data_IF_525114831624
#
_entry.id   IF_525114831624
#
_cell.length_a   1.000
_cell.length_b   1.000
_cell.length_c   1.000
_cell.angle_alpha   90.00
_cell.angle_beta   90.00
_cell.angle_gamma   90.00
#
_symmetry.space_group_name_H-M   'P 1'
#
loop_
_entity.id
_entity.type
_entity.pdbx_description
1 polymer ?
#
# COMPACT_ATOMS: atom_id res chain seq x y z
N UNK A 1 12.02 17.88 13.18
CA UNK A 1 12.83 18.42 12.31
C UNK A 1 14.01 17.59 12.10
N UNK A 2 14.57 17.43 11.24
CA UNK A 2 16.25 17.25 10.65
C UNK A 2 16.47 19.00 10.66
N UNK A 3 17.79 19.07 11.38
CA UNK A 3 18.25 20.55 11.41
C UNK A 3 19.53 20.39 10.98
N UNK A 4 20.25 21.17 9.71
CA UNK A 4 21.52 21.38 9.07
C UNK A 4 22.57 21.40 10.14
N UNK A 5 22.97 22.47 11.34
CA UNK A 5 23.54 22.52 12.09
C UNK A 5 23.46 21.13 12.74
N UNK A 6 24.99 20.67 12.87
CA UNK A 6 25.61 19.16 13.95
C UNK A 6 24.88 19.01 15.27
N UNK A 7 25.12 20.61 15.84
CA UNK A 7 24.77 20.68 17.82
C UNK A 7 23.47 20.55 17.30
N UNK A 8 22.26 21.15 16.89
CA UNK A 8 20.79 21.41 16.81
C UNK A 8 20.64 19.96 16.34
N UNK A 9 20.88 19.01 15.81
CA UNK A 9 20.52 17.83 14.98
C UNK A 9 21.07 16.58 16.39
N UNK A 10 22.12 16.56 17.03
CA UNK A 10 22.52 15.93 18.10
C UNK A 10 21.75 16.25 19.35
N UNK A 11 21.35 17.92 19.70
CA UNK A 11 20.31 18.03 20.91
C UNK A 11 18.57 17.18 20.35
N UNK A 12 18.66 17.56 19.59
CA UNK A 12 17.20 16.69 19.00
C UNK A 12 17.11 15.08 19.48
N UNK A 13 18.27 14.93 18.57
CA UNK A 13 18.26 13.33 18.81
C UNK A 13 18.33 13.22 20.55
N UNK A 14 19.24 13.51 21.14
CA UNK A 14 19.67 13.38 22.82
C UNK A 14 17.90 13.39 23.85
N UNK A 15 18.08 14.60 23.32
CA UNK A 15 16.58 14.93 24.46
C UNK A 15 15.30 14.88 23.96
N UNK A 16 14.92 15.15 21.91
CA UNK A 16 13.60 15.34 22.05
C UNK A 16 13.06 13.60 21.38
N UNK A 17 13.74 12.59 21.03
CA UNK A 17 13.65 11.34 20.64
C UNK A 17 13.90 10.90 21.64
N UNK A 18 14.44 10.79 22.71
CA UNK A 18 14.94 10.01 24.01
C UNK A 18 13.63 9.88 25.00
N UNK A 19 13.01 11.81 24.63
CA UNK A 19 11.75 12.00 25.31
C UNK A 19 10.94 11.08 25.00
N UNK A 20 10.63 11.17 23.48
CA UNK A 20 9.19 10.50 22.69
C UNK A 20 9.17 9.32 22.80
N UNK A 21 10.41 8.72 22.41
CA UNK A 21 10.43 7.08 22.95
C UNK A 21 10.04 6.65 24.39
N UNK A 22 10.77 7.52 25.07
CA UNK A 22 10.02 6.92 26.84
C UNK A 22 9.03 7.33 26.85
N UNK A 23 8.32 8.40 26.38
CA UNK A 23 6.59 8.06 26.72
C UNK A 23 5.89 7.21 25.89
N UNK A 24 6.16 6.21 25.10
CA UNK A 24 6.23 5.25 24.49
C UNK A 24 5.67 5.17 23.06
N UNK A 25 6.06 6.41 22.23
CA UNK A 25 6.39 6.25 20.65
C UNK A 25 6.89 5.14 20.02
N UNK A 26 5.74 4.39 18.95
CA UNK A 26 6.17 3.14 18.19
C UNK A 26 7.01 3.92 16.63
N UNK A 27 5.88 5.08 16.10
CA UNK A 27 5.94 5.36 15.21
C UNK A 27 6.28 6.87 14.92
N UNK A 28 6.82 7.04 13.97
CA UNK A 28 7.55 8.36 14.02
C UNK A 28 7.18 8.75 12.54
N UNK A 29 6.48 9.89 11.94
CA UNK A 29 6.68 10.72 10.71
C UNK A 29 7.45 11.56 10.75
N UNK A 30 8.77 11.53 9.98
CA UNK A 30 9.70 12.46 9.57
C UNK A 30 9.09 13.24 8.52
N UNK A 31 8.54 14.50 8.75
CA UNK A 31 8.23 15.93 7.77
C UNK A 31 9.57 16.14 7.41
N UNK A 32 9.25 16.99 5.82
CA UNK A 32 9.94 17.71 5.60
C UNK A 32 11.39 17.55 5.76
N UNK A 33 12.32 16.93 5.46
CA UNK A 33 13.45 16.83 5.17
C UNK A 33 14.38 18.65 4.80
N UNK A 34 14.12 18.89 6.15
CA UNK A 34 14.75 20.53 5.82
C UNK A 34 16.06 20.07 4.77
N UNK A 35 16.25 19.99 3.90
CA UNK A 35 17.58 20.18 2.92
C UNK A 35 18.33 21.11 2.96
N UNK A 36 18.91 20.98 4.15
CA UNK A 36 20.51 22.52 4.35
C UNK A 36 21.41 22.01 3.63
N UNK A 37 21.89 21.30 3.23
CA UNK A 37 23.25 20.88 2.68
C UNK A 37 23.02 19.57 1.80
N UNK A 38 22.19 19.12 0.95
CA UNK A 38 21.87 17.65 0.10
C UNK A 38 20.98 16.65 0.43
N UNK A 39 20.74 16.12 -0.86
CA UNK A 39 19.65 14.69 -0.35
C UNK A 39 19.96 13.99 0.75
N UNK A 40 21.58 13.43 0.89
CA UNK A 40 22.42 12.72 1.66
C UNK A 40 21.70 13.43 3.01
N UNK A 41 21.08 14.53 3.53
CA UNK A 41 21.08 15.01 4.61
C UNK A 41 19.57 14.44 5.19
N UNK A 42 18.90 14.17 4.25
CA UNK A 42 17.60 13.73 5.08
C UNK A 42 17.75 12.26 5.04
N UNK A 43 18.32 11.54 4.35
CA UNK A 43 18.74 9.68 4.70
C UNK A 43 19.09 10.06 6.02
N UNK A 44 20.42 10.78 6.37
CA UNK A 44 21.09 10.82 7.72
C UNK A 44 20.46 11.28 9.10
N UNK A 45 19.92 11.64 8.78
CA UNK A 45 18.74 11.94 9.84
C UNK A 45 17.46 11.30 10.07
N UNK A 46 17.02 10.18 8.81
CA UNK A 46 16.35 9.54 9.02
C UNK A 46 17.12 7.97 9.72
N UNK A 47 17.87 8.07 9.35
CA UNK A 47 19.00 6.59 10.03
C UNK A 47 19.23 6.80 11.36
N UNK A 48 19.84 8.21 11.58
CA UNK A 48 19.99 8.55 13.14
C UNK A 48 18.35 8.20 14.03
N UNK A 49 17.31 8.63 13.28
CA UNK A 49 16.26 7.87 13.94
C UNK A 49 15.79 6.81 14.59
N UNK A 50 16.18 6.06 13.67
CA UNK A 50 16.16 4.58 13.07
C UNK A 50 17.33 4.16 13.77
N UNK A 51 18.18 4.49 14.60
CA UNK A 51 19.70 3.65 15.40
C UNK A 51 19.04 4.14 16.53
N UNK A 52 18.06 4.92 17.00
CA UNK A 52 17.98 5.85 18.38
C UNK A 52 16.67 4.92 18.63
N UNK A 53 15.62 4.76 17.86
CA UNK A 53 14.44 4.26 18.40
C UNK A 53 14.53 3.08 19.18
N UNK A 54 15.60 1.99 18.67
CA UNK A 54 15.50 0.47 19.31
C UNK A 54 16.46 0.82 20.67
N UNK A 55 16.67 1.31 20.70
CA UNK A 55 18.02 1.74 21.86
C UNK A 55 17.55 1.72 22.96
N UNK A 56 16.38 1.87 23.59
CA UNK A 56 15.17 2.75 24.95
C UNK A 56 14.94 1.42 25.32
N UNK A 57 15.45 0.18 25.09
CA UNK A 57 14.20 -0.77 26.26
C UNK A 57 12.85 -0.81 26.11
N UNK A 58 12.54 -0.97 24.62
CA UNK A 58 11.43 -1.71 24.19
C UNK A 58 12.07 -2.67 22.74
N UNK A 59 11.30 -4.05 22.87
CA UNK A 59 11.79 -4.57 22.45
C UNK A 59 11.09 -4.24 20.82
N UNK A 60 9.90 -3.30 20.63
CA UNK A 60 10.02 -3.07 19.42
C UNK A 60 10.28 -2.73 18.28
N UNK A 61 10.22 -2.81 17.02
CA UNK A 61 10.74 -2.41 15.60
C UNK A 61 10.24 -1.11 15.75
N UNK A 62 11.67 -0.22 15.31
CA UNK A 62 10.80 1.39 14.79
C UNK A 62 10.46 1.08 13.68
N UNK A 63 9.22 1.99 13.75
CA UNK A 63 8.35 2.37 12.16
C UNK A 63 8.53 3.72 11.92
N UNK A 64 9.16 3.66 11.42
CA UNK A 64 9.39 5.56 10.27
C UNK A 64 8.75 5.35 9.24
N UNK A 65 8.21 6.97 8.74
CA UNK A 65 7.36 7.46 7.60
C UNK A 65 8.24 8.14 7.60
N UNK A 66 9.08 8.79 6.25
CA UNK A 66 8.93 9.80 6.24
C UNK A 66 8.96 9.89 4.56
N UNK A 67 9.12 11.31 4.02
CA UNK A 67 9.17 12.13 3.60
C UNK A 67 10.32 12.20 2.25
N UNK A 68 11.75 11.90 3.16
CA UNK A 68 12.86 12.06 2.33
C UNK A 68 12.37 10.21 1.48
N UNK A 69 12.87 9.76 0.50
CA UNK A 69 12.88 8.59 -1.02
C UNK A 69 14.47 8.80 -1.19
N UNK A 70 15.38 9.37 -0.41
CA UNK A 70 17.26 8.61 -1.21
C UNK A 70 17.02 7.39 -0.97
N UNK A 71 18.22 7.03 -2.38
CA UNK A 71 18.31 5.71 -2.17
C UNK A 71 19.31 5.56 -0.55
N UNK A 72 18.86 4.35 0.12
CA UNK A 72 19.14 3.98 1.20
C UNK A 72 18.20 3.98 2.25
N UNK A 73 16.81 4.99 1.91
CA UNK A 73 16.01 5.36 3.27
C UNK A 73 14.85 4.08 3.50
N UNK A 74 15.42 3.13 2.62
CA UNK A 74 14.83 1.84 2.50
C UNK A 74 15.39 1.25 3.69
N UNK A 75 16.23 1.29 4.36
CA UNK A 75 16.55 0.48 5.68
C UNK A 75 16.14 1.05 6.89
N UNK A 76 15.54 2.07 6.82
CA UNK A 76 15.23 2.85 8.16
C UNK A 76 13.85 2.86 8.03
N UNK A 77 13.30 3.57 7.03
CA UNK A 77 11.75 4.11 7.15
C UNK A 77 11.13 3.40 5.39
N UNK A 78 9.70 3.64 5.66
CA UNK A 78 8.59 3.56 4.90
C UNK A 78 8.33 5.01 4.25
N UNK A 79 7.89 4.82 3.17
CA UNK A 79 8.03 6.51 2.39
C UNK A 79 7.02 6.64 1.90
N UNK A 80 6.19 7.94 2.39
CA UNK A 80 4.72 8.55 1.47
C UNK A 80 5.32 9.68 0.56
N UNK A 81 4.52 10.01 -0.27
CA UNK A 81 4.49 10.50 -1.15
C UNK A 81 4.49 12.03 -1.14
N UNK A 82 4.19 12.60 -0.04
CA UNK A 82 4.34 14.02 0.51
C UNK A 82 2.29 14.90 0.32
N UNK A 83 2.70 15.98 0.50
CA UNK A 83 1.24 16.23 0.38
C UNK A 83 0.56 17.06 -0.75
N UNK A 84 -0.23 16.40 -1.82
CA UNK A 84 -0.79 16.31 -2.58
C UNK A 84 -2.70 16.56 -2.21
N UNK A 85 -3.13 17.01 -3.37
CA UNK A 85 -4.65 17.88 -3.40
C UNK A 85 -5.29 16.13 -3.96
N UNK A 86 -6.09 16.04 -2.49
CA UNK A 86 -7.22 15.02 -3.32
C UNK A 86 -8.81 15.39 -4.08
N UNK A 87 -9.14 14.51 -4.40
CA UNK A 87 -11.32 14.79 -4.84
C UNK A 87 -10.71 15.11 -6.78
N UNK A 88 -9.18 14.30 -7.14
CA UNK A 88 -9.12 14.44 -8.27
C UNK A 88 -8.85 13.04 -9.14
N UNK A 89 -9.18 12.37 -10.21
CA UNK A 89 -8.43 11.15 -10.49
C UNK A 89 -6.93 11.71 -11.05
N UNK A 90 -6.48 12.33 -11.42
CA UNK A 90 -5.43 12.73 -11.37
C UNK A 90 -4.30 12.22 -9.85
N UNK A 91 -4.73 12.38 -9.01
CA UNK A 91 -4.29 11.61 -7.56
C UNK A 91 -3.84 10.30 -7.87
N UNK A 92 -5.39 9.38 -8.22
CA UNK A 92 -4.82 7.84 -8.41
C UNK A 92 -3.81 7.22 -9.47
N UNK A 93 -4.07 8.17 -10.74
CA UNK A 93 -3.25 8.26 -11.69
C UNK A 93 -1.52 8.62 -11.90
N UNK A 94 -1.58 9.28 -11.12
CA UNK A 94 -0.28 9.67 -10.10
C UNK A 94 0.15 8.33 -9.08
N UNK A 95 -0.46 8.12 -8.27
CA UNK A 95 -0.21 7.29 -7.18
C UNK A 95 0.46 5.89 -7.63
N UNK A 96 -0.40 5.39 -8.82
CA UNK A 96 -0.41 3.92 -9.19
C UNK A 96 0.84 3.56 -9.55
N UNK A 97 1.26 4.31 -10.54
CA UNK A 97 2.58 4.03 -11.29
C UNK A 97 3.88 4.56 -10.33
N UNK A 98 3.82 5.33 -9.40
CA UNK A 98 4.71 6.05 -8.37
C UNK A 98 4.72 4.79 -7.39
N UNK A 99 4.12 4.22 -6.99
CA UNK A 99 3.98 2.92 -5.91
C UNK A 99 5.13 1.74 -7.00
N UNK A 100 4.16 1.62 -8.30
CA UNK A 100 4.96 0.49 -8.62
C UNK A 100 6.75 0.99 -9.17
N UNK A 101 6.89 2.19 -9.84
CA UNK A 101 8.18 2.97 -9.60
C UNK A 101 8.85 2.63 -8.43
N UNK A 102 8.47 3.52 -7.28
CA UNK A 102 9.51 3.37 -5.82
C UNK A 102 9.90 1.62 -5.32
N UNK A 103 8.65 0.57 -5.72
CA UNK A 103 9.49 -0.59 -5.59
C UNK A 103 10.34 -0.97 -6.20
N UNK A 104 10.25 -0.64 -8.01
CA UNK A 104 11.46 -0.84 -9.26
C UNK A 104 12.66 0.11 -8.08
N UNK A 105 12.48 1.08 -7.72
CA UNK A 105 13.95 1.61 -7.04
C UNK A 105 14.05 1.41 -5.56
N UNK A 106 13.61 -0.07 -5.36
CA UNK A 106 14.14 -0.88 -4.12
C UNK A 106 13.79 -0.05 -3.15
N UNK A 107 12.36 0.79 -3.08
CA UNK A 107 11.22 1.47 -1.78
C UNK A 107 10.37 0.92 -2.01
N UNK A 108 10.54 -0.21 -1.58
CA UNK A 108 8.91 -0.93 -1.43
C UNK A 108 7.98 -0.64 -0.61
N UNK A 109 8.46 0.04 0.71
CA UNK A 109 7.03 0.49 1.59
C UNK A 109 6.50 2.21 1.47
N UNK A 110 5.92 1.61 0.40
CA UNK A 110 5.38 3.21 -0.28
C UNK A 110 4.15 3.54 0.35
N UNK A 111 3.12 4.81 0.66
CA UNK A 111 2.20 5.22 0.72
C UNK A 111 1.99 6.22 0.28
N UNK A 112 0.91 6.74 0.32
CA UNK A 112 0.61 8.22 0.36
C UNK A 112 -0.64 8.42 0.88
N UNK A 113 -1.24 9.81 0.93
CA UNK A 113 -2.39 10.37 2.08
C UNK A 113 -3.37 9.49 1.34
N UNK A 114 -4.69 9.07 2.12
CA UNK A 114 -6.20 8.84 1.20
C UNK A 114 -6.47 9.94 0.81
N UNK A 115 -6.66 9.88 0.11
CA UNK A 115 -7.30 11.10 -0.66
C UNK A 115 -6.87 12.30 -0.92
N UNK A 116 -5.48 11.94 -0.27
CA UNK A 116 -4.73 13.41 -0.43
C UNK A 116 -4.82 14.25 0.93
N UNK A 117 -3.95 15.36 0.96
CA UNK A 117 -4.06 15.66 2.41
C UNK A 117 -4.85 16.78 2.32
N UNK A 118 -4.93 17.90 1.34
CA UNK A 118 -5.90 18.49 1.01
C UNK A 118 -6.95 18.47 -0.09
N UNK A 119 -8.20 19.21 -0.23
CA UNK A 119 -9.12 18.71 -0.87
C UNK A 119 -10.08 17.29 -0.49
N UNK A 120 -10.37 16.67 -1.15
CA UNK A 120 -10.84 15.46 -1.52
C UNK A 120 -12.54 15.21 -1.08
N UNK A 121 -12.96 14.63 -0.55
CA UNK A 121 -14.11 14.66 -0.08
C UNK A 121 -15.14 14.44 -1.43
N UNK A 122 -14.88 13.86 -2.49
CA UNK A 122 -15.25 13.06 -3.79
C UNK A 122 -15.51 11.96 -3.42
N UNK A 123 -16.57 11.23 -2.85
CA UNK A 123 -17.40 9.95 -2.36
C UNK A 123 -17.06 8.99 -3.49
N UNK A 124 -16.81 8.84 -4.75
CA UNK A 124 -16.42 7.85 -5.28
C UNK A 124 -14.80 7.67 -5.48
N UNK A 125 -14.24 8.89 -5.80
CA UNK A 125 -12.71 8.74 -5.77
C UNK A 125 -12.33 8.53 -4.67
N UNK A 126 -12.73 9.14 -3.29
CA UNK A 126 -12.25 8.60 -1.82
C UNK A 126 -12.61 7.28 -1.74
N UNK A 127 -13.71 6.40 -2.35
CA UNK A 127 -14.20 5.09 -1.59
C UNK A 127 -13.35 3.95 -2.96
N UNK A 128 -12.92 4.89 -4.15
CA UNK A 128 -11.80 3.98 -4.92
C UNK A 128 -10.66 4.16 -4.53
N UNK A 129 -10.06 5.12 -3.61
CA UNK A 129 -8.40 5.03 -3.33
C UNK A 129 -8.25 4.47 -2.36
N UNK A 130 -9.40 4.05 -1.03
CA UNK A 130 -9.54 3.43 -0.03
C UNK A 130 -9.91 1.90 -0.68
N UNK A 131 -10.32 1.31 -2.14
CA UNK A 131 -9.97 -0.01 -2.29
C UNK A 131 -8.68 -0.56 -2.75
N UNK A 132 -8.45 0.54 -3.62
CA UNK A 132 -6.73 -0.28 -4.01
C UNK A 132 -5.86 0.13 -3.36
N UNK A 133 -5.76 0.66 -2.51
CA UNK A 133 -4.59 0.48 -1.15
C UNK A 133 -4.76 -0.39 -0.34
N UNK A 134 -5.87 -1.31 -0.15
CA UNK A 134 -5.92 -2.28 0.62
C UNK A 134 -5.22 -3.36 0.24
N UNK A 135 -4.32 -3.48 -1.20
CA UNK A 135 -3.58 -4.37 -1.44
C UNK A 135 -2.48 -3.40 -1.63
N UNK A 136 -1.73 -2.60 -1.11
CA UNK A 136 -0.77 -1.93 -0.73
C UNK A 136 -0.07 -2.15 0.38
N UNK A 137 1.33 -1.86 0.79
CA UNK A 137 1.99 -1.89 2.20
C UNK A 137 1.72 -1.29 3.13
N UNK A 138 1.41 0.32 2.73
CA UNK A 138 0.93 0.38 3.80
C UNK A 138 -0.56 1.57 3.28
N UNK A 139 -1.40 2.21 4.15
CA UNK A 139 -2.57 3.12 4.25
C UNK A 139 -2.22 4.45 5.09
N UNK A 140 -2.02 5.31 4.96
CA UNK A 140 -1.85 6.66 6.00
C UNK A 140 -3.27 7.20 5.28
N UNK A 141 -4.04 7.82 6.39
CA UNK A 141 -5.20 8.80 6.52
C UNK A 141 -4.66 9.93 7.09
N UNK A 142 -4.96 10.94 6.76
CA UNK A 142 -4.12 12.58 6.85
C UNK A 142 -5.21 13.51 6.64
N UNK A 143 -5.36 14.28 7.37
CA UNK A 143 -6.22 15.57 7.19
C UNK A 143 -5.37 17.10 6.97
N UNK A 144 -5.31 17.80 6.13
CA UNK A 144 -4.29 18.72 6.57
C UNK A 144 -4.98 19.95 7.02
N UNK A 145 -4.14 20.20 8.24
CA UNK A 145 -5.10 21.20 9.18
C UNK A 145 -6.30 21.06 9.89
N UNK A 146 -6.78 19.59 10.07
CA UNK A 146 -8.12 19.53 10.64
C UNK A 146 -9.17 20.12 9.71
N UNK A 147 -9.16 20.37 8.33
CA UNK A 147 -9.83 20.97 7.61
C UNK A 147 -10.94 20.16 6.86
N UNK A 148 -10.19 19.02 6.31
CA UNK A 148 -10.44 18.11 5.39
C UNK A 148 -10.59 16.78 5.97
N UNK A 149 -11.59 16.31 6.71
CA UNK A 149 -11.86 15.21 7.56
C UNK A 149 -12.29 13.94 5.95
N UNK A 150 -11.49 12.92 6.15
CA UNK A 150 -11.95 11.95 5.26
C UNK A 150 -11.26 10.71 5.34
N UNK A 151 -11.68 10.33 6.89
CA UNK A 151 -11.73 9.16 8.08
C UNK A 151 -12.83 8.28 7.16
N UNK A 152 -12.32 6.70 6.80
CA UNK A 152 -13.14 6.19 6.57
C UNK A 152 -14.76 6.43 6.39
N UNK A 153 -15.16 6.64 7.70
CA UNK A 153 -16.82 7.24 7.85
C UNK A 153 -17.30 8.58 7.75
N UNK A 154 -16.14 9.96 7.43
CA UNK A 154 -16.32 11.39 6.87
C UNK A 154 -17.55 11.18 6.30
N UNK A 155 -17.82 10.17 4.95
CA UNK A 155 -17.92 10.57 3.97
C UNK A 155 -19.65 10.02 3.70
N UNK A 156 -20.13 9.48 5.23
CA UNK A 156 -21.32 8.77 5.15
C UNK A 156 -21.37 7.25 4.21
N UNK A 157 -22.64 7.18 4.29
CA UNK A 157 -22.69 6.01 3.16
C UNK A 157 -22.96 6.35 1.66
N UNK A 158 -22.98 5.44 0.79
CA UNK A 158 -22.47 4.15 1.01
C UNK A 158 -20.63 4.05 1.38
N UNK A 159 -19.68 5.11 1.34
CA UNK A 159 -18.42 5.13 1.52
C UNK A 159 -18.02 4.09 2.71
N UNK A 160 -18.76 4.97 3.99
CA UNK A 160 -18.42 3.94 5.12
C UNK A 160 -18.47 2.66 5.30
N UNK A 161 -19.26 1.95 4.67
CA UNK A 161 -19.64 0.28 4.90
C UNK A 161 -18.77 -0.17 3.81
N UNK A 162 -18.61 0.12 2.56
CA UNK A 162 -17.65 0.12 1.72
C UNK A 162 -16.21 -0.08 2.15
N UNK A 163 -15.71 1.03 2.46
CA UNK A 163 -14.31 1.70 3.37
C UNK A 163 -14.14 0.26 4.62
N UNK A 164 -14.73 0.17 5.74
CA UNK A 164 -15.25 -0.59 6.73
C UNK A 164 -14.60 -1.95 6.18
N UNK A 165 -15.23 -2.38 5.37
CA UNK A 165 -14.92 -4.10 4.68
C UNK A 165 -13.71 -3.89 3.82
N UNK A 166 -13.44 -3.01 3.33
CA UNK A 166 -11.66 -3.22 2.27
C UNK A 166 -10.70 -3.24 3.59
N UNK A 167 -10.81 -2.13 4.85
CA UNK A 167 -9.53 -2.26 5.76
C UNK A 167 -9.67 -3.27 6.36
N UNK A 168 -11.05 -4.12 6.92
CA UNK A 168 -11.04 -5.71 7.28
C UNK A 168 -10.67 -6.13 6.56
N UNK A 169 -10.85 -6.55 5.44
CA UNK A 169 -9.68 -7.52 4.66
C UNK A 169 -8.26 -7.18 4.41
N UNK A 170 -7.95 -5.75 4.29
CA UNK A 170 -6.53 -5.69 4.37
C UNK A 170 -6.00 -6.28 5.99
N UNK A 171 -6.59 -6.46 7.17
CA UNK A 171 -6.00 -6.92 8.30
C UNK A 171 -6.31 -8.48 8.30
N UNK A 172 -7.06 -9.09 7.53
CA UNK A 172 -7.22 -10.17 7.29
C UNK A 172 -6.01 -10.87 6.40
N UNK A 173 -5.58 -10.12 5.72
CA UNK A 173 -4.76 -10.34 4.26
C UNK A 173 -3.02 -10.33 5.39
N UNK A 174 -3.01 -9.74 6.53
CA UNK A 174 -1.97 -9.41 7.35
C UNK A 174 -0.56 -10.43 7.03
N UNK A 175 -1.35 -11.61 7.21
CA UNK A 175 -0.13 -13.27 7.08
C UNK A 175 0.40 -12.46 5.15
N UNK A 176 -0.33 -12.67 4.47
CA UNK A 176 0.23 -12.60 2.92
C UNK A 176 1.05 -11.66 2.90
N UNK A 177 0.25 -10.34 3.53
CA UNK A 177 1.28 -8.89 3.38
C UNK A 177 2.24 -9.16 4.15
N UNK A 178 2.95 -9.66 5.33
CA UNK A 178 3.64 -10.09 5.53
C UNK A 178 4.90 -11.19 5.22
N UNK A 179 4.61 -11.28 4.37
CA UNK A 179 5.18 -13.08 3.84
C UNK A 179 5.64 -11.98 2.70
N UNK A 180 4.94 -11.21 1.37
CA UNK A 180 5.51 -10.72 0.60
C UNK A 180 6.72 -9.57 1.16
N UNK A 181 6.18 -8.98 2.19
CA UNK A 181 7.45 -7.98 2.49
C UNK A 181 8.40 -8.59 2.79
N UNK A 182 8.71 -10.05 3.76
CA UNK A 182 9.78 -10.39 4.03
C UNK A 182 10.48 -10.84 2.27
N UNK A 183 9.85 -11.03 1.36
CA UNK A 183 10.41 -11.16 -0.44
C UNK A 183 11.22 -10.05 -0.30
N UNK A 184 10.67 -8.67 -0.43
CA UNK A 184 11.05 -7.50 -0.57
C UNK A 184 12.43 -6.93 -0.04
N UNK A 185 12.77 -7.84 1.16
CA UNK A 185 13.93 -7.67 1.67
C UNK A 185 15.54 -8.58 0.51
N UNK A 186 14.74 -9.01 -0.16
CA UNK A 186 15.51 -9.96 -1.12
C UNK A 186 15.13 -9.45 -2.61
N UNK A 187 14.74 -8.36 -2.63
CA UNK A 187 14.62 -7.21 -3.35
C UNK A 187 13.32 -7.43 -4.71
N UNK A 188 12.41 -8.66 -3.79
CA UNK A 188 10.99 -8.76 -5.09
C UNK A 188 10.00 -7.48 -3.82
N UNK A 189 9.71 -6.31 -4.76
CA UNK A 189 8.74 -5.75 -4.20
C UNK A 189 7.52 -6.05 -3.70
N UNK A 190 6.62 -5.59 -3.18
CA UNK A 190 5.14 -6.25 -2.79
C UNK A 190 4.14 -5.86 -3.55
N UNK A 191 4.54 -4.18 -4.22
CA UNK A 191 4.24 -3.84 -5.33
C UNK A 191 4.78 -3.75 -6.93
N UNK A 192 4.45 -5.03 -7.81
CA UNK A 192 5.59 -5.54 -8.72
C UNK A 192 4.41 -4.78 -9.96
N UNK A 193 5.57 -4.25 -10.57
CA UNK A 193 5.23 -4.11 -12.26
C UNK A 193 4.70 -4.98 -12.82
N UNK A 194 3.98 -5.52 -13.58
CA UNK A 194 3.37 -6.35 -14.57
C UNK A 194 4.75 -7.01 -14.87
N UNK A 195 5.77 -6.52 -15.82
CA UNK A 195 6.96 -7.06 -16.16
C UNK A 195 7.63 -7.90 -15.77
N UNK A 196 7.69 -7.63 -14.05
CA UNK A 196 8.25 -8.59 -13.35
C UNK A 196 8.01 -10.12 -12.89
N UNK A 197 6.85 -10.38 -13.36
CA UNK A 197 6.14 -11.74 -13.18
C UNK A 197 5.58 -12.42 -14.59
N UNK A 198 5.22 -11.20 -15.44
CA UNK A 198 5.13 -11.97 -16.44
C UNK A 198 5.77 -11.04 -18.04
N UNK A 199 7.37 -10.99 -18.09
CA UNK A 199 7.44 -10.51 -18.66
C UNK A 199 7.50 -10.91 -20.16
N UNK A 200 6.82 -9.83 -21.22
CA UNK A 200 6.47 -9.77 -22.52
C UNK A 200 6.47 -8.57 -23.17
N UNK A 201 6.01 -8.44 -24.49
CA UNK A 201 5.64 -6.86 -25.61
C UNK A 201 4.85 -5.81 -24.93
N UNK A 202 3.84 -6.53 -24.04
CA UNK A 202 2.64 -6.05 -23.61
C UNK A 202 3.02 -5.53 -22.28
N UNK A 203 3.33 -6.02 -21.01
CA UNK A 203 3.96 -5.78 -20.04
C UNK A 203 5.13 -4.39 -19.82
N UNK A 204 5.99 -4.76 -20.99
CA UNK A 204 6.87 -3.48 -20.86
C UNK A 204 6.26 -2.68 -21.21
N UNK A 205 5.34 -1.95 -22.06
CA UNK A 205 5.03 -1.40 -22.43
C UNK A 205 3.79 -0.02 -21.41
N UNK A 206 2.93 0.89 -21.76
CA UNK A 206 1.97 1.42 -20.69
C UNK A 206 1.08 0.80 -20.71
N UNK A 207 0.73 -0.26 -21.71
CA UNK A 207 -0.69 -0.82 -21.24
C UNK A 207 -0.93 -1.43 -20.08
N UNK A 208 -0.16 -1.51 -19.39
CA UNK A 208 0.15 -2.20 -17.91
C UNK A 208 0.17 -0.96 -16.98
N UNK A 209 0.61 0.26 -16.99
CA UNK A 209 0.73 1.51 -16.04
C UNK A 209 -0.05 1.37 -15.28
N UNK A 210 -1.30 1.01 -14.75
CA UNK A 210 -2.57 1.06 -14.37
C UNK A 210 -2.68 -0.15 -13.52
N UNK A 211 -2.25 -1.38 -13.78
CA UNK A 211 -2.59 -2.36 -12.88
C UNK A 211 -1.13 -3.19 -12.46
N UNK A 212 -1.28 -3.53 -11.32
CA UNK A 212 -0.31 -4.55 -10.95
C UNK A 212 -0.27 -5.86 -10.44
N UNK A 213 0.86 -6.57 -10.04
CA UNK A 213 0.69 -7.24 -8.79
C UNK A 213 0.99 -7.06 -7.11
N UNK A 214 0.45 -7.62 -6.81
CA UNK A 214 0.54 -7.63 -5.32
C UNK A 214 0.90 -8.93 -4.57
N UNK A 215 2.38 -9.16 -4.19
CA UNK A 215 2.45 -10.40 -4.45
C UNK A 215 2.92 -11.18 -6.02
N UNK A 216 2.81 -12.64 -5.53
CA UNK A 216 2.76 -13.36 -6.77
C UNK A 216 1.38 -13.50 -7.16
N UNK A 217 0.35 -13.61 -6.13
CA UNK A 217 -1.13 -14.23 -6.46
C UNK A 217 -2.24 -12.71 -6.85
N UNK A 218 -2.01 -11.62 -6.52
CA UNK A 218 -3.16 -10.40 -6.49
C UNK A 218 -2.93 -9.79 -7.67
N UNK A 219 -3.35 -9.36 -8.89
CA UNK A 219 -3.40 -9.02 -9.98
C UNK A 219 -4.52 -8.29 -9.46
N UNK A 220 -4.00 -6.47 -9.36
CA UNK A 220 -4.80 -5.18 -9.14
C UNK A 220 -4.93 -4.07 -10.18
N UNK A 221 -6.47 -4.17 -11.11
CA UNK A 221 -6.62 -3.02 -11.86
C UNK A 221 -7.51 -2.24 -11.54
N UNK A 222 -6.95 -0.76 -10.89
CA UNK A 222 -7.95 0.28 -9.91
C UNK A 222 -8.50 0.69 -11.36
N UNK A 223 -9.85 1.49 -10.97
CA UNK A 223 -10.89 2.45 -10.89
C UNK A 223 -9.70 3.86 -10.87
N UNK A 224 -9.35 3.93 -12.24
CA UNK A 224 -8.35 5.01 -12.26
C UNK A 224 -8.07 6.45 -12.79
N UNK A 225 -9.61 6.27 -13.56
CA UNK A 225 -10.66 7.90 -14.05
C UNK A 225 -12.11 7.72 -14.06
N UNK A 226 -12.31 8.66 -14.36
CA UNK A 226 -13.91 9.05 -14.63
C UNK A 226 -14.39 8.05 -15.76
N UNK A 227 -15.19 7.25 -15.45
CA UNK A 227 -15.80 6.15 -15.99
C UNK A 227 -16.86 6.39 -16.68
N UNK A 228 -17.35 5.73 -18.05
CA UNK A 228 -18.95 5.86 -18.54
C UNK A 228 -19.28 4.82 -17.58
N UNK A 229 -20.64 5.15 -17.10
CA UNK A 229 -21.52 4.24 -16.13
C UNK A 229 -22.43 3.34 -17.46
N UNK A 230 -22.49 2.11 -17.10
CA UNK A 230 -23.50 1.24 -17.64
C UNK A 230 -24.69 1.43 -17.52
N UNK A 231 -25.85 0.97 -17.86
CA UNK A 231 -27.01 0.85 -18.20
C UNK A 231 -27.80 1.12 -16.14
N UNK A 232 -26.65 0.13 -15.68
CA UNK A 232 -26.90 0.05 -14.22
C UNK A 232 -26.16 1.04 -13.30
N UNK A 233 -25.14 1.90 -14.04
CA UNK A 233 -24.73 3.30 -13.07
C UNK A 233 -23.32 2.58 -12.72
N UNK A 234 -22.78 1.11 -13.46
CA UNK A 234 -21.41 0.88 -12.59
C UNK A 234 -20.56 1.52 -13.81
N UNK A 235 -19.47 1.32 -12.83
CA UNK A 235 -17.82 1.86 -13.42
C UNK A 235 -17.69 0.70 -14.37
N UNK A 236 -16.79 1.18 -15.78
CA UNK A 236 -16.37 0.07 -16.40
C UNK A 236 -14.85 0.77 -16.44
N UNK A 237 -14.31 -0.76 -16.70
CA UNK A 237 -12.58 -1.03 -16.49
C UNK A 237 -12.84 -1.80 -17.47
N UNK A 238 -11.34 -0.87 -18.60
CA UNK A 238 -11.23 -0.97 -19.63
C UNK A 238 -9.67 -1.92 -19.98
N UNK A 239 -9.44 -2.51 -20.29
CA UNK A 239 -7.61 -2.56 -20.90
C UNK A 239 -7.58 -3.43 -19.42
N UNK A 240 -7.90 -4.41 -18.95
CA UNK A 240 -6.80 -4.90 -18.02
C UNK A 240 -6.38 -6.06 -18.98
N UNK A 241 -5.30 -6.23 -18.17
CA UNK A 241 -4.33 -7.81 -18.86
C UNK A 241 -4.15 -8.83 -17.89
N UNK A 242 -4.60 -9.65 -18.25
CA UNK A 242 -4.72 -11.12 -17.77
C UNK A 242 -3.45 -12.14 -18.42
N UNK A 243 -2.46 -12.27 -17.31
CA UNK A 243 -1.45 -12.94 -18.56
C UNK A 243 -1.65 -14.31 -18.05
N UNK A 244 -0.59 -14.90 -19.12
CA UNK A 244 -1.42 -16.45 -19.60
C UNK A 244 -1.83 -17.03 -18.11
N UNK A 245 -2.39 -18.15 -18.14
CA UNK A 245 -2.96 -19.57 -16.92
C UNK A 245 -4.41 -18.70 -16.58
N UNK A 246 -5.05 -19.55 -15.28
CA UNK A 246 -6.49 -19.09 -15.29
C UNK A 246 -6.17 -18.14 -13.99
N UNK A 247 -7.55 -17.12 -14.18
CA UNK A 247 -7.50 -16.03 -13.29
C UNK A 247 -9.16 -15.54 -12.90
N UNK A 248 -9.00 -15.56 -11.44
CA UNK A 248 -10.32 -16.01 -10.72
C UNK A 248 -10.42 -14.46 -9.71
N UNK A 249 -11.93 -13.95 -10.59
CA UNK A 249 -12.38 -12.61 -10.02
C UNK A 249 -12.64 -12.62 -8.61
N UNK A 250 -11.78 -11.75 -7.57
CA UNK A 250 -11.72 -12.15 -6.33
C UNK A 250 -12.80 -12.29 -5.31
N UNK A 251 -13.73 -11.31 -6.18
CA UNK A 251 -15.17 -11.33 -5.14
C UNK A 251 -16.44 -12.41 -5.71
N UNK A 252 -16.29 -12.34 -6.82
CA UNK A 252 -17.34 -13.36 -7.78
C UNK A 252 -17.31 -14.43 -8.25
N UNK A 253 -15.73 -15.13 -7.82
CA UNK A 253 -15.60 -16.01 -8.12
C UNK A 253 -15.18 -16.68 -9.44
N UNK A 254 -15.42 -15.64 -10.33
CA UNK A 254 -15.86 -16.01 -11.82
C UNK A 254 -14.24 -16.36 -12.46
N UNK A 255 -14.47 -17.55 -13.44
CA UNK A 255 -13.00 -17.59 -13.81
C UNK A 255 -12.46 -17.13 -15.56
N UNK A 256 -11.60 -16.27 -15.74
CA UNK A 256 -11.24 -15.58 -16.60
C UNK A 256 -9.95 -16.65 -17.32
N UNK A 257 -9.76 -16.77 -18.79
CA UNK A 257 -8.58 -17.72 -19.45
C UNK A 257 -7.97 -16.33 -19.60
N UNK A 258 -6.22 -16.44 -19.07
CA UNK A 258 -5.59 -15.52 -19.60
C UNK A 258 -5.21 -15.38 -20.68
N UNK A 259 -3.88 -14.64 -21.09
CA UNK A 259 -3.13 -14.12 -21.88
C UNK A 259 -3.96 -13.72 -23.10
N UNK A 260 -5.07 -12.52 -22.23
CA UNK A 260 -5.93 -11.60 -22.93
C UNK A 260 -6.01 -9.90 -22.29
N UNK A 261 -6.95 -9.77 -23.37
CA UNK A 261 -7.40 -8.01 -22.10
C UNK A 261 -8.59 -8.15 -22.02
N UNK A 262 -9.07 -7.55 -20.70
CA UNK A 262 -10.40 -7.93 -20.65
C UNK A 262 -10.96 -6.33 -20.97
N UNK A 263 -11.93 -6.05 -21.24
CA UNK A 263 -12.88 -4.64 -21.58
C UNK A 263 -14.37 -4.70 -20.74
N UNK A 264 -14.64 -3.91 -20.84
CA UNK A 264 -16.04 -3.92 -20.48
C UNK A 264 -16.01 -4.65 -19.32
N UNK A 265 -15.37 -4.38 -18.17
CA UNK A 265 -15.19 -5.17 -16.64
C UNK A 265 -16.37 -4.25 -15.76
N UNK A 266 -17.43 -4.58 -15.30
CA UNK A 266 -18.24 -3.43 -14.90
C UNK A 266 -18.18 -3.95 -13.13
N UNK A 267 -17.80 -2.55 -12.63
CA UNK A 267 -17.29 -2.11 -11.00
C UNK A 267 -18.12 -1.42 -10.63
N UNK A 268 -19.44 -2.14 -10.43
CA UNK A 268 -19.84 -1.26 -8.66
C UNK A 268 -19.10 -0.23 -7.60
N UNK A 269 -19.82 0.56 -7.23
CA UNK A 269 -18.97 1.49 -6.65
C UNK A 269 -18.01 0.57 -5.36
N UNK A 270 -18.74 -0.53 -4.77
CA UNK A 270 -18.09 -1.49 -3.76
C UNK A 270 -16.85 -2.25 -4.57
N UNK A 271 -16.69 -2.14 -5.53
CA UNK A 271 -16.12 -3.92 -6.34
C UNK A 271 -14.30 -2.71 -7.08
N UNK A 272 -13.64 -3.50 -6.40
CA UNK A 272 -12.72 -3.23 -6.58
C UNK A 272 -12.49 -4.66 -8.17
N UNK A 273 -11.49 -4.47 -9.54
CA UNK A 273 -11.19 -5.42 -10.17
C UNK A 273 -9.98 -5.89 -9.62
N UNK A 274 -10.08 -6.79 -9.22
CA UNK A 274 -9.36 -7.88 -8.76
C UNK A 274 -9.07 -9.28 -8.69
N UNK A 275 -8.13 -10.17 -8.96
CA UNK A 275 -8.05 -11.38 -9.70
C UNK A 275 -6.54 -11.93 -9.03
N UNK A 276 -7.44 -13.07 -8.53
CA UNK A 276 -6.45 -14.00 -7.80
C UNK A 276 -5.68 -15.11 -9.14
N UNK A 277 -4.97 -15.87 -9.17
CA UNK A 277 -4.12 -16.61 -10.07
C UNK A 277 -4.69 -17.73 -9.58
N UNK A 278 -5.05 -18.75 -10.52
CA UNK A 278 -5.38 -20.05 -10.11
C UNK A 278 -3.77 -20.58 -9.72
N UNK A 279 -4.30 -21.50 -8.43
CA UNK A 279 -2.76 -22.36 -7.66
C UNK A 279 -2.64 -21.07 -6.44
N UNK A 280 -2.81 -20.21 -6.47
CA UNK A 280 -2.71 -19.39 -5.56
C UNK A 280 -2.98 -20.16 -3.98
N UNK A 281 -2.16 -19.84 -2.99
CA UNK A 281 -2.55 -20.23 -1.58
C UNK A 281 -2.28 -19.06 -0.99
N UNK A 282 -3.52 -18.70 -0.05
CA UNK A 282 -3.11 -16.52 0.60
C UNK A 282 -3.70 -17.43 2.11
N UNK A 283 -2.14 -17.30 2.53
CA UNK A 283 -2.76 -17.20 4.12
C UNK A 283 -3.21 -16.27 4.57
N UNK A 284 -4.24 -15.49 5.54
CA UNK A 284 -4.81 -14.71 6.21
C UNK A 284 -5.11 -15.15 7.59
N UNK A 285 -5.93 -14.19 8.37
CA UNK A 285 -6.18 -14.03 9.65
C UNK A 285 -7.44 -14.35 10.06
N UNK A 286 -8.12 -14.21 11.05
CA UNK A 286 -9.46 -14.33 11.30
C UNK A 286 -10.19 -13.14 11.47
N UNK A 287 -11.27 -12.91 10.88
CA UNK A 287 -12.18 -12.04 10.88
C UNK A 287 -11.75 -11.07 11.83
N UNK A 288 -11.85 -9.46 11.95
CA UNK A 288 -11.08 -9.04 13.28
C UNK A 288 -11.52 -7.34 12.79
N UNK A 289 -11.81 -6.67 13.74
CA UNK A 289 -12.05 -5.38 13.61
C UNK A 289 -10.49 -4.45 13.80
N UNK A 290 -9.56 -4.91 14.24
CA UNK A 290 -7.99 -4.72 14.53
C UNK A 290 -7.32 -5.47 14.78
N UNK A 291 -5.68 -5.44 14.83
CA UNK A 291 -4.71 -6.30 15.12
C UNK A 291 -4.81 -7.13 16.45
N UNK A 292 -5.60 -6.47 17.67
CA UNK A 292 -5.43 -6.97 19.00
C UNK A 292 -6.64 -7.90 19.11
N UNK A 293 -7.56 -8.02 18.02
CA UNK A 293 -8.40 -8.73 17.92
C UNK A 293 -7.76 -10.34 16.89
N UNK A 294 -6.71 -10.32 16.38
CA UNK A 294 -5.80 -11.42 15.52
C UNK A 294 -5.67 -12.74 16.54
N UNK A 295 -6.38 -13.71 16.25
CA UNK A 295 -6.15 -15.25 17.00
C UNK A 295 -4.81 -15.76 16.46
N UNK A 296 -3.77 -15.81 17.29
CA UNK A 296 -2.18 -16.12 16.75
C UNK A 296 -2.11 -17.46 16.69
N UNK A 297 -2.96 -18.85 16.92
CA UNK A 297 -3.73 -19.83 16.81
C UNK A 297 -3.81 -20.55 15.73
N UNK A 298 -4.76 -19.67 14.67
CA UNK A 298 -5.44 -19.29 13.56
C UNK A 298 -4.95 -18.90 13.15
N UNK A 299 -4.53 -19.70 11.54
CA UNK A 299 -4.16 -19.44 10.29
C UNK A 299 -5.77 -19.68 9.54
N UNK A 300 -6.06 -19.05 8.66
CA UNK A 300 -7.11 -18.96 7.06
C UNK A 300 -6.08 -19.69 6.04
N UNK A 301 -6.41 -20.21 5.19
CA UNK A 301 -5.93 -20.55 4.13
C UNK A 301 -7.35 -20.41 3.36
N UNK A 302 -7.19 -19.23 2.22
CA UNK A 302 -7.42 -19.10 0.78
C UNK A 302 -7.00 -19.60 -0.07
N UNK A 303 -7.63 -21.09 -0.92
CA UNK A 303 -7.01 -21.70 -1.95
C UNK A 303 -7.72 -21.81 -3.01
N UNK A 304 -6.91 -21.34 -4.22
CA UNK A 304 -7.15 -21.66 -5.78
C UNK A 304 -6.50 -22.79 -6.17
N UNK A 305 -7.53 -24.01 -6.40
CA UNK A 305 -6.62 -25.06 -6.62
C UNK A 305 -6.32 -24.96 -7.75
N UNK A 306 -5.19 -24.99 -8.88
CA UNK A 306 -4.94 -25.77 -10.10
C UNK A 306 -3.47 -26.26 -10.12
N UNK A 307 -3.75 -27.69 -10.31
CA UNK A 307 -2.67 -28.97 -9.75
C UNK A 307 -1.67 -28.31 -8.63
N UNK A 308 -0.64 -28.95 -8.76
CA UNK A 308 0.69 -28.76 -7.48
C UNK A 308 0.90 -27.27 -7.53
N UNK A 309 0.78 -26.16 -6.44
CA UNK A 309 1.26 -25.59 -5.61
C UNK A 309 2.21 -25.39 -4.68
N UNK A 310 2.84 -24.17 -4.50
CA UNK A 310 3.09 -24.23 -2.63
C UNK A 310 3.06 -22.49 -2.80
N UNK A 311 2.90 -22.14 -1.63
CA UNK A 311 3.33 -20.86 -1.10
C UNK A 311 4.30 -20.96 0.22
N UNK A 312 5.55 -20.47 0.64
CA UNK A 312 6.02 -19.63 1.48
C UNK A 312 5.68 -18.88 2.65
N UNK A 313 4.75 -19.12 3.60
CA UNK A 313 4.54 -18.11 4.53
C UNK A 313 5.73 -17.63 5.55
N UNK A 314 6.28 -16.62 5.58
CA UNK A 314 6.88 -15.93 6.81
C UNK A 314 6.06 -15.57 7.57
N UNK A 315 6.51 -15.86 8.90
CA UNK A 315 6.10 -15.30 10.54
C UNK A 315 6.94 -15.11 11.60
N UNK A 316 7.36 -14.38 12.29
CA UNK A 316 8.68 -14.25 13.32
C UNK A 316 7.54 -13.85 14.59
N UNK A 317 8.62 -13.85 15.87
CA UNK A 317 7.89 -13.67 16.84
C UNK A 317 7.90 -12.23 17.09
N UNK A 318 7.93 -11.10 16.49
CA UNK A 318 8.07 -9.28 16.63
C UNK A 318 9.65 -9.10 16.94
#
# INVERSE_FOLDING_TARGET
DLHPKPEISALLQRDILKEVRDAGVRVLKTDVAWVGAGYSFGLNGVADVGHIMPYYGNDARPFIISLDGWAGTQRYAGIWSGDQTGGQWEYIRFHIPTYIGSGLSGQPNITSDMDGIFGGKNLAMNTRDFQWKTWTPMQLNMDGWGANEKYPHALGEPATSINRWYLKMKSELMPYAYSIAKEAVDGKPMIRAMFLEYPNQYTYGKATEYQFMYGPYFLVAPIYQETHADEKGNDIRDGIYLPEGTWVDYFTGEKYEGNCVVNNFASPLWKLPVFVKSGAIIPMTNPNNNVTEINKNLRVYEIYPDGNSSFTEYDDDG
#
